data_IF_541350262565
#
_entry.id   IF_541350262565
#
_cell.length_a   1.000
_cell.length_b   1.000
_cell.length_c   1.000
_cell.angle_alpha   90.00
_cell.angle_beta   90.00
_cell.angle_gamma   90.00
#
_symmetry.space_group_name_H-M   'P 1'
#
loop_
_entity.id
_entity.type
_entity.pdbx_description
1 polymer ?
#
# COMPACT_ATOMS: atom_id res chain seq x y z
N UNK A 1 26.49 36.48 -0.80
CA UNK A 1 25.14 36.81 -0.29
C UNK A 1 24.34 36.08 -1.11
N UNK A 2 24.09 35.03 -0.25
CA UNK A 2 23.35 34.03 -0.24
C UNK A 2 21.71 34.38 -0.48
N UNK A 3 20.80 34.08 -1.24
CA UNK A 3 19.56 34.42 -1.45
C UNK A 3 18.71 32.62 -0.69
N UNK A 4 18.62 32.79 0.92
CA UNK A 4 17.83 31.25 1.28
C UNK A 4 16.43 31.65 0.60
N UNK A 5 16.47 30.18 0.13
CA UNK A 5 14.45 29.60 -0.50
C UNK A 5 14.36 28.79 0.88
N UNK A 6 13.52 29.67 1.27
CA UNK A 6 12.60 28.71 2.70
C UNK A 6 11.50 28.21 1.95
N UNK A 7 11.84 26.72 1.44
CA UNK A 7 10.61 25.68 1.10
C UNK A 7 10.13 25.64 2.37
N UNK A 8 8.61 25.79 2.46
CA UNK A 8 7.89 25.58 3.70
C UNK A 8 7.21 24.21 3.55
N UNK A 9 7.74 23.24 4.68
CA UNK A 9 7.21 21.60 4.20
C UNK A 9 6.00 21.66 4.64
N UNK A 10 4.58 21.21 3.26
CA UNK A 10 3.33 20.89 3.27
C UNK A 10 3.71 19.75 3.01
N UNK A 11 3.02 18.70 4.32
CA UNK A 11 3.28 17.29 4.49
C UNK A 11 3.03 16.69 3.02
N UNK A 12 3.30 15.69 2.48
CA UNK A 12 3.38 14.45 1.75
C UNK A 12 2.64 13.76 2.29
N UNK A 13 1.24 13.46 1.78
CA UNK A 13 1.02 12.30 2.12
C UNK A 13 0.76 11.32 0.61
N UNK A 14 0.94 10.10 0.83
CA UNK A 14 1.00 9.25 -0.33
C UNK A 14 -0.09 9.59 -1.26
N UNK A 15 0.99 9.13 -2.50
CA UNK A 15 0.96 8.83 -4.10
C UNK A 15 0.48 7.22 -4.46
N UNK A 16 -0.95 6.55 -3.97
CA UNK A 16 -0.89 5.23 -4.48
C UNK A 16 -0.55 5.63 -5.83
N UNK A 17 -0.17 5.35 -6.70
CA UNK A 17 0.58 5.49 -8.24
C UNK A 17 -1.11 5.20 -9.32
N UNK A 18 -1.50 6.22 -9.78
CA UNK A 18 -2.36 5.91 -10.24
C UNK A 18 -2.91 7.00 -11.24
N UNK A 19 -2.21 8.01 -10.57
CA UNK A 19 -1.91 9.46 -11.37
C UNK A 19 -0.37 10.52 -11.67
N UNK A 20 -0.27 10.31 -12.43
CA UNK A 20 1.00 10.72 -13.07
C UNK A 20 1.69 10.08 -13.79
N UNK A 21 1.18 10.17 -14.98
CA UNK A 21 1.86 9.67 -16.54
C UNK A 21 0.55 10.47 -17.50
N UNK A 22 -0.15 11.40 -17.56
CA UNK A 22 0.07 11.69 -19.17
C UNK A 22 1.15 12.63 -19.49
N UNK A 23 2.10 11.53 -20.57
CA UNK A 23 2.79 12.32 -21.62
C UNK A 23 4.34 11.96 -21.63
N UNK A 24 4.58 10.92 -21.40
CA UNK A 24 6.03 10.24 -20.80
C UNK A 24 6.26 8.79 -21.39
N UNK A 25 5.38 8.60 -22.28
CA UNK A 25 6.12 7.14 -23.23
C UNK A 25 6.95 7.68 -23.61
N UNK A 26 8.56 7.43 -22.95
CA UNK A 26 9.76 7.58 -23.89
C UNK A 26 10.84 7.56 -22.42
N UNK A 27 11.29 6.42 -21.90
CA UNK A 27 12.17 6.41 -21.28
C UNK A 27 13.00 4.96 -21.70
N UNK A 28 14.04 5.00 -22.23
CA UNK A 28 14.63 3.56 -21.84
C UNK A 28 15.52 4.18 -21.15
N UNK A 29 14.87 3.05 -19.26
CA UNK A 29 16.15 3.02 -18.53
C UNK A 29 16.49 1.60 -18.67
N UNK A 30 17.69 1.48 -19.33
CA UNK A 30 18.75 0.58 -18.84
C UNK A 30 19.12 0.60 -17.45
N UNK A 31 19.07 -0.36 -17.09
CA UNK A 31 19.61 -1.30 -16.01
C UNK A 31 19.55 -0.73 -14.67
N UNK A 32 18.71 -1.41 -13.81
CA UNK A 32 19.05 -1.73 -12.54
C UNK A 32 19.69 -3.58 -12.91
N UNK A 33 20.89 -3.84 -12.49
CA UNK A 33 21.85 -5.21 -12.68
C UNK A 33 21.34 -5.69 -11.14
N UNK A 34 20.50 -6.45 -10.96
CA UNK A 34 20.27 -7.18 -10.11
C UNK A 34 21.99 -8.64 -10.87
N UNK A 35 22.52 -8.45 -10.07
CA UNK A 35 23.44 -10.12 -10.15
C UNK A 35 22.27 -11.08 -10.87
N UNK A 36 22.98 -11.42 -12.03
CA UNK A 36 22.06 -12.86 -12.89
C UNK A 36 21.76 -14.09 -11.79
N UNK A 37 20.28 -13.62 -11.12
CA UNK A 37 20.08 -14.58 -10.68
C UNK A 37 18.80 -14.80 -10.69
N UNK A 38 17.81 -15.87 -11.16
CA UNK A 38 16.67 -15.65 -11.71
C UNK A 38 15.77 -14.84 -10.62
N UNK A 39 14.85 -14.16 -10.84
CA UNK A 39 13.84 -13.87 -9.49
C UNK A 39 12.87 -14.96 -9.33
N UNK A 40 13.60 -15.40 -7.94
CA UNK A 40 12.92 -17.04 -7.47
C UNK A 40 11.75 -16.67 -6.34
N UNK A 41 10.61 -16.12 -6.86
CA UNK A 41 9.92 -16.15 -6.37
C UNK A 41 9.74 -17.26 -5.04
N UNK A 42 9.52 -16.90 -3.34
CA UNK A 42 9.80 -17.76 -2.77
C UNK A 42 8.51 -18.88 -3.32
N UNK A 43 9.27 -20.23 -2.75
CA UNK A 43 8.51 -21.39 -3.30
C UNK A 43 8.14 -22.05 -1.75
N UNK A 44 7.93 -21.45 -0.79
CA UNK A 44 7.73 -22.13 0.70
C UNK A 44 6.96 -20.74 1.64
N UNK A 45 5.83 -20.67 2.77
CA UNK A 45 5.93 -20.00 4.08
C UNK A 45 6.99 -19.61 4.54
N UNK A 46 6.75 -18.44 5.36
CA UNK A 46 8.22 -17.93 5.69
C UNK A 46 7.85 -18.25 7.41
N UNK A 47 8.79 -18.29 8.60
CA UNK A 47 8.56 -18.04 9.86
C UNK A 47 9.11 -17.18 10.79
N UNK A 48 9.59 -16.71 11.64
CA UNK A 48 10.20 -16.01 12.71
C UNK A 48 11.40 -15.57 12.22
N UNK A 49 12.36 -16.80 11.89
CA UNK A 49 13.67 -16.09 11.69
C UNK A 49 14.02 -15.68 10.17
N UNK A 50 12.80 -15.57 9.40
CA UNK A 50 13.22 -15.12 8.10
C UNK A 50 12.63 -13.48 8.38
N UNK A 51 12.34 -13.00 9.85
CA UNK A 51 11.83 -11.41 9.46
C UNK A 51 10.80 -10.62 8.55
N UNK A 52 9.83 -11.42 8.57
CA UNK A 52 8.90 -10.91 7.72
C UNK A 52 8.08 -9.74 7.63
N UNK A 53 8.12 -8.93 6.97
CA UNK A 53 7.46 -7.55 6.92
C UNK A 53 6.29 -7.65 5.93
N UNK A 54 4.97 -7.17 6.35
CA UNK A 54 3.97 -7.13 5.75
C UNK A 54 3.47 -5.63 5.53
N UNK A 55 3.84 -5.27 4.23
CA UNK A 55 3.82 -3.41 3.72
C UNK A 55 2.01 -3.62 3.44
N UNK A 56 1.71 -2.71 3.63
CA UNK A 56 0.26 -1.77 3.75
C UNK A 56 0.65 -0.56 3.58
N UNK A 57 -0.44 -0.40 1.96
CA UNK A 57 -1.26 1.11 1.85
C UNK A 57 -2.18 0.98 1.38
N UNK A 58 -3.39 2.14 2.21
CA UNK A 58 -4.59 2.64 1.70
C UNK A 58 -4.96 3.57 0.93
N UNK A 59 -5.77 4.20 0.68
CA UNK A 59 -6.51 4.93 0.19
C UNK A 59 -7.68 5.02 0.97
N UNK A 60 -8.09 6.39 1.62
CA UNK A 60 -9.06 6.79 2.33
C UNK A 60 -9.92 7.74 1.99
N UNK A 61 -11.08 8.08 2.64
CA UNK A 61 -12.02 8.96 1.59
C UNK A 61 -11.33 10.36 2.97
N UNK A 62 -10.87 10.40 4.00
CA UNK A 62 -10.49 10.95 4.69
C UNK A 62 -9.67 10.67 5.57
N UNK A 63 -9.41 11.50 6.50
CA UNK A 63 -7.98 11.33 7.78
C UNK A 63 -8.66 10.56 9.20
N UNK A 64 -10.21 10.29 9.58
CA UNK A 64 -11.10 9.86 10.73
C UNK A 64 -11.19 8.53 10.36
N UNK A 65 -10.63 7.68 11.18
CA UNK A 65 -11.10 6.47 10.92
C UNK A 65 -12.32 6.33 11.49
N UNK A 66 -12.73 6.89 12.39
CA UNK A 66 -14.18 7.01 12.87
C UNK A 66 -15.31 6.91 11.45
N UNK A 67 -14.85 7.88 11.05
CA UNK A 67 -15.92 8.41 9.66
C UNK A 67 -15.70 7.73 8.52
N UNK A 68 -14.52 8.14 8.51
CA UNK A 68 -13.97 7.52 6.89
C UNK A 68 -14.20 6.14 6.55
N UNK A 69 -13.63 5.80 5.26
CA UNK A 69 -13.67 4.63 4.44
C UNK A 69 -11.66 4.20 3.68
N UNK A 70 -12.15 2.94 4.17
CA UNK A 70 -10.65 2.46 3.26
C UNK A 70 -11.44 2.10 1.74
N UNK A 71 -10.98 2.73 0.64
CA UNK A 71 -11.40 2.83 -0.66
C UNK A 71 -10.52 1.78 -1.38
N UNK A 72 -9.12 1.84 -1.35
CA UNK A 72 -7.82 0.73 -1.74
C UNK A 72 -7.54 0.43 -1.10
N UNK A 73 -7.15 -1.19 -0.94
CA UNK A 73 -6.09 -1.56 -0.11
C UNK A 73 -5.03 -2.55 -0.98
N UNK A 74 -3.49 -1.86 -0.90
CA UNK A 74 -2.36 -2.57 -1.73
C UNK A 74 -1.69 -3.50 -0.49
N UNK A 75 -1.05 -4.92 -0.48
CA UNK A 75 -0.58 -5.50 0.29
C UNK A 75 0.66 -6.38 -0.71
N UNK A 76 2.05 -6.36 0.15
CA UNK A 76 3.50 -6.54 -0.44
C UNK A 76 3.96 -7.33 0.65
N UNK A 77 4.87 -8.43 0.63
CA UNK A 77 5.57 -9.38 1.34
C UNK A 77 6.75 -9.21 0.81
N UNK A 78 7.68 -8.77 2.16
CA UNK A 78 9.02 -9.07 2.39
C UNK A 78 9.99 -10.16 2.83
N UNK A 79 10.99 -10.50 2.93
CA UNK A 79 11.57 -10.89 4.15
C UNK A 79 12.40 -9.67 4.88
N UNK A 80 13.22 -9.95 5.81
CA UNK A 80 14.07 -8.89 6.47
C UNK A 80 14.88 -7.98 6.04
N UNK A 81 15.40 -8.95 4.58
CA UNK A 81 16.46 -8.37 3.94
C UNK A 81 16.24 -7.87 2.54
N UNK A 82 14.54 -7.53 2.87
CA UNK A 82 13.62 -7.09 1.86
C UNK A 82 13.86 -7.16 0.16
N UNK A 83 13.72 -8.54 0.31
CA UNK A 83 13.82 -9.35 -1.01
C UNK A 83 12.06 -9.35 -0.90
N UNK A 84 11.35 -9.74 -2.42
CA UNK A 84 9.64 -9.74 -2.38
C UNK A 84 9.57 -10.88 -2.35
N UNK A 85 8.59 -11.76 -2.23
CA UNK A 85 8.51 -12.79 -1.84
C UNK A 85 7.42 -13.26 -2.91
N UNK A 86 6.37 -12.41 -3.56
CA UNK A 86 5.47 -12.47 -4.56
C UNK A 86 5.06 -10.95 -5.06
N UNK A 87 4.11 -10.99 -6.26
CA UNK A 87 3.41 -10.12 -6.64
C UNK A 87 2.47 -9.21 -6.03
N UNK A 88 2.55 -9.29 -4.68
CA UNK A 88 1.38 -8.57 -3.84
C UNK A 88 0.00 -8.83 -4.44
N UNK A 89 -1.12 -8.07 -3.72
CA UNK A 89 -2.76 -7.89 -4.00
C UNK A 89 -2.77 -7.18 -4.05
N UNK A 90 -3.59 -6.69 -4.76
CA UNK A 90 -4.44 -5.05 -4.52
C UNK A 90 -5.67 -5.03 -4.88
N UNK A 91 -6.90 -4.48 -4.00
CA UNK A 91 -8.01 -4.36 -3.95
C UNK A 91 -8.64 -3.04 -4.51
N UNK A 92 -9.78 -2.69 -5.21
CA UNK A 92 -10.70 -1.63 -4.80
C UNK A 92 -11.51 -2.08 -4.20
N UNK A 93 -12.22 -1.05 -3.05
CA UNK A 93 -13.27 -1.60 -2.63
C UNK A 93 -14.65 -0.74 -3.00
N UNK A 94 -15.32 -1.47 -2.89
CA UNK A 94 -16.72 -1.21 -3.36
C UNK A 94 -17.70 -0.35 -2.20
N UNK A 95 -17.42 0.88 -2.71
CA UNK A 95 -17.99 2.00 -1.57
C UNK A 95 -19.21 2.87 -2.20
N UNK A 96 -20.50 2.97 -0.82
CA UNK A 96 -21.38 3.98 -1.31
C UNK A 96 -20.90 5.11 -1.81
N UNK A 97 -21.93 5.79 -2.78
CA UNK A 97 -21.92 7.35 -3.49
C UNK A 97 -21.72 8.15 -2.02
N UNK A 98 -22.30 8.05 -0.65
CA UNK A 98 -22.73 9.04 0.34
C UNK A 98 -21.18 8.93 1.33
N UNK A 99 -20.21 8.23 1.25
CA UNK A 99 -19.17 8.05 2.06
C UNK A 99 -18.15 9.07 0.61
N UNK A 100 -18.37 8.50 -0.45
CA UNK A 100 -17.39 9.54 -1.75
C UNK A 100 -18.30 10.69 -2.04
N UNK A 101 -18.79 11.06 -2.01
CA UNK A 101 -19.88 12.75 -1.60
C UNK A 101 -19.25 13.24 -0.34
N UNK A 102 -19.44 12.57 0.61
CA UNK A 102 -18.62 13.39 2.02
C UNK A 102 -17.14 13.30 1.47
N UNK A 103 -16.58 13.06 0.95
CA UNK A 103 -15.67 13.22 1.12
C UNK A 103 -14.87 15.00 1.02
N UNK A 104 -13.52 15.28 1.37
CA UNK A 104 -13.41 16.64 1.40
C UNK A 104 -12.88 16.87 -0.10
N UNK A 105 -12.54 18.61 0.01
CA UNK A 105 -12.49 18.72 -1.61
C UNK A 105 -10.50 18.85 -2.14
N UNK A 106 -9.64 17.67 -1.22
CA UNK A 106 -8.32 17.53 -1.49
C UNK A 106 -8.49 16.19 -2.33
N UNK A 107 -9.28 15.16 -1.18
CA UNK A 107 -9.87 13.70 -1.76
C UNK A 107 -10.77 13.49 -2.83
N UNK A 108 -11.71 14.18 -2.73
CA UNK A 108 -12.37 14.27 -4.31
C UNK A 108 -11.84 14.62 -5.62
N UNK A 109 -11.12 15.93 -5.42
CA UNK A 109 -10.50 15.98 -6.42
C UNK A 109 -9.01 14.91 -7.10
N UNK A 110 -8.28 14.53 -5.80
CA UNK A 110 -7.19 13.57 -5.74
C UNK A 110 -7.54 12.24 -6.30
N UNK A 111 -9.04 11.36 -5.79
CA UNK A 111 -9.56 10.61 -6.23
C UNK A 111 -10.30 10.22 -7.15
N UNK A 112 -11.02 11.66 -8.03
CA UNK A 112 -11.19 12.02 -9.00
C UNK A 112 -10.54 12.16 -10.16
N UNK A 113 -9.52 12.77 -10.13
CA UNK A 113 -8.28 12.62 -11.51
C UNK A 113 -7.97 11.01 -11.38
N UNK A 114 -7.67 10.44 -9.80
CA UNK A 114 -6.91 9.01 -10.33
C UNK A 114 -7.89 7.95 -10.88
N UNK A 115 -8.96 8.68 -10.78
CA UNK A 115 -10.38 7.46 -11.09
C UNK A 115 -10.78 6.53 -9.96
N UNK A 116 -10.28 6.65 -8.98
CA UNK A 116 -10.51 5.19 -7.88
C UNK A 116 -11.73 6.02 -7.67
N UNK A 117 -12.34 7.25 -7.12
CA UNK A 117 -14.19 7.17 -6.80
C UNK A 117 -15.02 6.59 -7.65
N UNK A 118 -14.45 6.48 -9.58
CA UNK A 118 -15.27 6.08 -10.18
C UNK A 118 -15.23 4.34 -9.86
N UNK A 119 -13.61 4.08 -9.74
CA UNK A 119 -13.50 2.45 -9.53
C UNK A 119 -14.18 1.87 -8.29
N UNK A 120 -14.40 2.58 -6.97
CA UNK A 120 -15.15 2.39 -5.62
C UNK A 120 -16.68 2.29 -6.11
N UNK A 121 -17.24 2.63 -7.03
CA UNK A 121 -18.65 2.92 -7.65
C UNK A 121 -19.16 1.46 -7.85
N UNK A 122 -17.93 1.22 -9.47
CA UNK A 122 -17.70 0.18 -10.02
C UNK A 122 -17.18 -1.25 -9.02
N UNK A 123 -16.77 -1.46 -8.37
CA UNK A 123 -15.87 -2.65 -8.01
C UNK A 123 -16.94 -3.30 -7.52
N UNK A 124 -16.63 -5.08 -7.59
CA UNK A 124 -17.70 -6.15 -7.43
C UNK A 124 -17.19 -6.30 -5.43
N UNK A 125 -15.83 -6.23 -5.16
CA UNK A 125 -15.68 -6.33 -3.76
C UNK A 125 -16.22 -5.77 -2.88
N UNK A 126 -16.67 -6.44 -2.16
CA UNK A 126 -17.05 -6.04 -0.65
C UNK A 126 -15.93 -5.78 0.32
N UNK A 127 -15.80 -4.61 1.29
CA UNK A 127 -15.20 -5.11 2.07
C UNK A 127 -14.60 -6.13 2.59
N UNK A 128 -15.64 -6.81 3.30
CA UNK A 128 -15.55 -8.12 3.87
C UNK A 128 -14.53 -9.02 3.33
N UNK A 129 -15.28 -9.53 1.77
CA UNK A 129 -14.49 -10.07 0.46
C UNK A 129 -12.62 -9.95 1.07
N UNK A 130 -12.86 -8.31 0.41
CA UNK A 130 -11.10 -7.92 0.97
C UNK A 130 -10.30 -7.93 2.31
N UNK A 131 -11.08 -8.14 3.10
CA UNK A 131 -10.25 -8.49 4.42
C UNK A 131 -9.99 -9.60 4.63
N UNK A 132 -10.84 -10.70 4.30
CA UNK A 132 -10.71 -11.86 4.04
C UNK A 132 -9.59 -12.48 2.97
N UNK A 133 -9.47 -11.76 1.79
CA UNK A 133 -8.88 -12.16 0.77
C UNK A 133 -7.40 -11.82 1.33
N UNK A 134 -6.98 -10.18 2.22
CA UNK A 134 -5.42 -9.72 2.43
C UNK A 134 -5.77 -10.71 3.42
N UNK A 135 -5.95 -11.10 4.15
CA UNK A 135 -5.98 -12.04 5.36
C UNK A 135 -5.30 -13.54 4.85
N UNK A 136 -6.07 -13.75 3.63
CA UNK A 136 -5.50 -15.12 3.32
C UNK A 136 -4.59 -15.40 2.50
N UNK A 137 -4.17 -14.18 1.67
CA UNK A 137 -2.70 -13.58 1.18
C UNK A 137 -1.46 -13.81 2.23
N UNK A 138 -2.07 -13.06 3.35
CA UNK A 138 -0.72 -13.04 4.31
C UNK A 138 -0.94 -14.29 4.86
N UNK A 139 -1.67 -14.97 5.56
CA UNK A 139 -1.52 -16.53 6.23
C UNK A 139 -0.82 -17.55 4.96
N UNK A 140 -0.80 -17.10 3.66
CA UNK A 140 -0.49 -18.17 2.76
C UNK A 140 1.34 -18.19 3.16
N UNK A 141 1.68 -16.91 3.13
CA UNK A 141 2.91 -17.13 3.00
C UNK A 141 3.43 -16.81 4.96
N UNK A 142 2.56 -16.16 5.38
CA UNK A 142 2.99 -16.43 7.08
C UNK A 142 2.03 -17.14 7.82
N UNK A 143 2.16 -18.47 7.96
CA UNK A 143 1.31 -18.80 8.77
C UNK A 143 0.84 -19.03 10.09
N UNK A 144 2.10 -18.77 10.99
CA UNK A 144 1.72 -18.49 12.26
C UNK A 144 1.42 -16.55 12.45
N UNK A 145 0.67 -17.03 13.63
CA UNK A 145 0.29 -15.38 14.27
C UNK A 145 1.44 -14.99 14.47
N UNK A 146 1.23 -13.60 14.83
CA UNK A 146 2.43 -12.53 15.03
C UNK A 146 3.83 -12.49 15.03
N UNK A 147 3.91 -13.22 13.75
CA UNK A 147 5.70 -13.27 13.07
C UNK A 147 5.88 -12.64 12.75
N UNK A 148 5.23 -11.26 11.58
CA UNK A 148 5.08 -10.37 10.96
C UNK A 148 5.34 -9.07 11.37
N UNK A 149 5.54 -7.93 10.96
CA UNK A 149 5.51 -6.52 11.40
C UNK A 149 5.00 -5.88 10.77
N UNK A 150 3.97 -4.96 10.76
CA UNK A 150 3.35 -4.19 10.00
C UNK A 150 4.25 -3.19 8.85
N UNK A 151 4.94 -2.68 8.13
CA UNK A 151 5.52 -2.18 7.61
C UNK A 151 5.23 -0.98 6.40
N UNK A 152 5.64 -0.29 6.39
CA UNK A 152 5.34 1.46 5.25
C UNK A 152 5.89 2.99 6.21
N UNK A 153 5.60 3.68 4.98
CA UNK A 153 5.82 4.78 5.33
C UNK A 153 4.52 5.75 5.76
N UNK A 154 4.85 6.02 7.24
CA UNK A 154 3.23 6.75 8.15
C UNK A 154 2.64 5.37 8.05
N UNK A 155 2.84 4.18 8.47
CA UNK A 155 1.81 3.51 8.56
C UNK A 155 0.89 3.11 9.40
N UNK A 156 1.21 4.26 10.43
CA UNK A 156 0.38 4.39 11.51
C UNK A 156 -1.17 4.78 11.03
N UNK A 157 -1.43 5.68 10.04
CA UNK A 157 -2.64 5.89 9.25
C UNK A 157 -3.47 4.78 8.96
N UNK A 158 -2.80 3.76 8.21
CA UNK A 158 -3.38 2.63 7.72
C UNK A 158 -3.71 2.05 8.85
N UNK A 159 -2.91 1.57 9.96
CA UNK A 159 -2.72 1.14 11.25
C UNK A 159 -4.16 1.23 11.39
N UNK A 160 -4.41 2.73 11.97
CA UNK A 160 -5.47 3.39 12.14
C UNK A 160 -6.86 2.42 11.85
N UNK A 161 -7.11 3.05 10.57
CA UNK A 161 -8.40 2.68 9.74
C UNK A 161 -8.16 0.86 10.04
N UNK A 162 -7.13 0.05 9.71
CA UNK A 162 -7.24 -1.07 9.60
C UNK A 162 -7.71 -2.01 11.05
N UNK A 163 -7.59 -1.38 12.49
CA UNK A 163 -8.03 -1.92 13.05
C UNK A 163 -9.48 -1.73 13.63
N UNK A 164 -9.44 -1.27 12.75
CA UNK A 164 -11.54 -0.79 12.68
C UNK A 164 -12.12 -1.57 11.52
N UNK A 165 -11.86 -1.10 10.30
CA UNK A 165 -12.08 -1.63 9.16
C UNK A 165 -11.72 -3.77 8.82
N UNK A 166 -10.68 -3.88 9.44
CA UNK A 166 -9.99 -4.83 9.38
C UNK A 166 -9.49 -5.70 10.22
N UNK A 167 -9.92 -5.51 11.59
CA UNK A 167 -9.21 -5.95 12.59
C UNK A 167 -8.56 -7.71 13.06
N UNK A 168 -9.24 -8.67 11.70
CA UNK A 168 -8.65 -9.67 11.84
C UNK A 168 -7.15 -9.49 11.54
N UNK A 169 -6.79 -9.13 9.97
CA UNK A 169 -5.61 -8.60 9.60
C UNK A 169 -4.25 -8.16 10.33
N UNK A 170 -4.29 -7.06 11.14
CA UNK A 170 -3.91 -6.47 12.37
C UNK A 170 -3.86 -7.85 13.32
N UNK A 171 -4.76 -8.39 13.70
CA UNK A 171 -4.60 -9.43 14.95
C UNK A 171 -3.42 -10.40 14.86
N UNK A 172 -3.20 -10.42 13.11
CA UNK A 172 -2.41 -11.96 12.73
C UNK A 172 -1.35 -10.88 12.73
N UNK A 173 -1.04 -9.82 12.68
CA UNK A 173 0.59 -9.35 12.43
C UNK A 173 0.59 -9.32 13.45
N UNK A 174 2.41 -9.09 14.37
CA UNK A 174 3.19 -8.63 15.56
C UNK A 174 2.41 -6.88 15.86
N UNK A 175 2.82 -6.80 17.10
CA UNK A 175 2.23 -5.04 17.51
C UNK A 175 3.04 -4.32 17.19
N UNK A 176 4.32 -4.60 17.43
CA UNK A 176 5.22 -3.66 16.12
C UNK A 176 5.02 -3.42 15.15
N UNK A 177 5.75 -2.10 14.43
CA UNK A 177 5.36 -1.45 13.11
C UNK A 177 6.81 -1.03 12.52
N UNK A 178 7.11 -1.06 11.47
CA UNK A 178 8.31 0.05 10.95
C UNK A 178 7.47 0.81 10.16
N UNK A 179 7.77 1.72 10.67
CA UNK A 179 7.19 3.15 10.04
C UNK A 179 7.73 4.04 9.43
N UNK A 180 9.14 4.42 9.83
CA UNK A 180 10.13 5.00 8.32
C UNK A 180 11.02 4.48 7.76
N UNK A 181 9.95 3.97 7.11
CA UNK A 181 11.08 3.59 5.60
C UNK A 181 10.80 4.55 4.23
N UNK A 182 11.85 5.27 4.00
CA UNK A 182 11.78 6.11 3.30
C UNK A 182 11.26 5.49 1.18
N UNK A 183 10.47 4.10 1.65
CA UNK A 183 10.33 3.53 0.42
C UNK A 183 8.90 3.15 0.59
N UNK A 184 8.48 3.41 -0.95
CA UNK A 184 7.04 3.01 -1.10
C UNK A 184 6.48 1.40 -1.40
N UNK A 185 5.13 0.88 -1.72
CA UNK A 185 4.75 0.04 -2.58
C UNK A 185 4.75 0.63 -4.10
N UNK A 186 4.74 0.67 -5.08
CA UNK A 186 4.09 1.16 -6.26
C UNK A 186 3.66 -0.56 -6.81
N UNK A 187 2.20 -0.22 -7.11
CA UNK A 187 1.48 -1.91 -7.55
C UNK A 187 1.07 -1.32 -8.76
N UNK A 188 2.03 -1.44 -10.03
CA UNK A 188 1.84 -0.88 -11.50
C UNK A 188 0.52 -1.78 -11.93
N UNK A 189 -0.71 -0.95 -13.01
CA UNK A 189 -1.10 -1.84 -13.61
C UNK A 189 -0.93 -3.23 -14.19
N UNK A 190 -1.53 -4.23 -14.10
CA UNK A 190 -0.99 -5.65 -14.25
C UNK A 190 -0.30 -6.24 -13.09
N UNK A 191 -0.41 -6.31 -12.03
CA UNK A 191 -0.08 -7.45 -10.98
C UNK A 191 1.62 -7.23 -10.55
N UNK A 192 1.82 -6.05 -10.36
CA UNK A 192 3.89 -5.73 -10.13
C UNK A 192 3.79 -4.70 -9.25
N UNK A 193 3.83 -5.13 -8.04
CA UNK A 193 4.03 -4.63 -6.89
C UNK A 193 5.93 -4.49 -6.88
N UNK A 194 6.58 -3.00 -6.48
CA UNK A 194 7.83 -2.73 -6.17
C UNK A 194 8.15 -1.82 -5.18
N UNK A 195 9.14 -2.18 -4.53
CA UNK A 195 9.53 -1.11 -3.50
C UNK A 195 10.58 0.08 -3.95
N UNK A 196 10.27 0.72 -4.08
CA UNK A 196 10.31 2.02 -4.66
C UNK A 196 11.01 3.20 -3.46
N UNK A 197 12.13 3.39 -3.62
CA UNK A 197 12.99 4.75 -3.17
C UNK A 197 11.93 5.85 -3.38
N UNK A 198 12.08 6.94 -2.33
CA UNK A 198 11.04 8.11 -2.23
C UNK A 198 12.22 9.51 -3.09
N UNK A 199 13.54 8.76 -3.19
CA UNK A 199 14.64 9.67 -3.83
C UNK A 199 14.31 9.48 -5.63
N UNK A 200 13.60 8.79 -5.46
CA UNK A 200 13.32 8.05 -7.62
C UNK A 200 14.08 7.04 -7.54
#
# INVERSE_FOLDING_TARGET
MEKEVKMEFTRPMLLSARVLVPKFYRYNFTQYHPRRGLMSYRTQPMNFHDGPLVWIDCEMTGLNPDKDKILEIAVLITDGDLNIVDDGVEYIIKTDKIYLDGMDAWCTKQHGESGLTEACLKSPHTKDYVSQAVLSYIKKWIPEQRTACLAGNSVHADRSFLVKEMPEVIDWLHYRIVGEIQHFIHVGPIGTARIVNANG
#
